data_IF_511738625036
#
_entry.id   IF_511738625036
#
_cell.length_a   1.000
_cell.length_b   1.000
_cell.length_c   1.000
_cell.angle_alpha   90.00
_cell.angle_beta   90.00
_cell.angle_gamma   90.00
#
_symmetry.space_group_name_H-M   'P 1'
#
loop_
_entity.id
_entity.type
_entity.pdbx_description
1 polymer ?
#
# COMPACT_ATOMS: atom_id res chain seq x y z
N UNK A 1 -12.68 14.30 4.64
CA UNK A 1 -12.75 13.21 4.50
C UNK A 1 -14.19 13.36 4.19
N UNK A 2 -15.06 13.36 5.40
CA UNK A 2 -16.22 12.87 5.22
C UNK A 2 -17.36 13.08 4.65
N UNK A 3 -17.42 14.82 4.04
CA UNK A 3 -18.15 15.29 3.56
C UNK A 3 -17.74 15.02 1.74
N UNK A 4 -16.87 14.92 1.40
CA UNK A 4 -16.50 14.18 0.12
C UNK A 4 -16.96 12.51 0.01
N UNK A 5 -16.71 11.51 0.70
CA UNK A 5 -16.88 10.47 0.55
C UNK A 5 -18.17 9.88 0.52
N UNK A 6 -18.95 10.43 1.42
CA UNK A 6 -20.12 10.55 1.91
C UNK A 6 -20.82 11.15 0.49
N UNK A 7 -20.53 12.40 -0.31
CA UNK A 7 -21.04 13.03 -1.01
C UNK A 7 -21.01 12.00 -2.60
N UNK A 8 -19.83 11.50 -2.62
CA UNK A 8 -19.72 10.24 -4.02
C UNK A 8 -20.27 9.14 -3.23
N UNK A 9 -20.64 8.48 -2.38
CA UNK A 9 -22.14 7.42 -2.43
C UNK A 9 -23.22 7.98 -2.29
N UNK A 10 -23.20 9.46 -2.00
CA UNK A 10 -24.89 9.59 -2.89
C UNK A 10 -25.21 9.52 -3.89
N UNK A 11 -23.82 9.84 -4.96
CA UNK A 11 -24.59 9.35 -6.37
C UNK A 11 -24.21 8.42 -7.06
N UNK A 12 -23.28 7.65 -5.90
CA UNK A 12 -22.96 5.57 -6.48
C UNK A 12 -23.47 5.38 -5.49
N UNK A 13 -24.30 4.48 -5.15
CA UNK A 13 -24.34 3.12 -3.82
C UNK A 13 -23.21 2.07 -4.40
N UNK A 14 -23.29 1.55 -5.65
CA UNK A 14 -22.55 0.85 -6.02
C UNK A 14 -20.73 0.09 -5.61
N UNK A 15 -20.18 1.43 -5.94
CA UNK A 15 -18.77 1.17 -5.30
C UNK A 15 -18.12 1.65 -4.51
N UNK A 16 -16.99 0.57 -4.41
CA UNK A 16 -16.40 1.08 -2.82
C UNK A 16 -15.48 2.46 -2.96
N UNK A 17 -15.11 3.16 -1.77
CA UNK A 17 -14.46 4.41 -1.68
C UNK A 17 -13.62 4.78 -0.31
N UNK A 18 -12.34 5.03 -1.14
CA UNK A 18 -11.32 5.24 0.06
C UNK A 18 -10.21 6.61 -0.24
N UNK A 19 -9.53 6.90 0.56
CA UNK A 19 -8.93 8.08 0.59
C UNK A 19 -7.87 7.96 -0.34
N UNK A 20 -7.29 7.24 -0.81
CA UNK A 20 -5.90 7.29 -1.36
C UNK A 20 -4.93 7.91 -0.84
N UNK A 21 -4.54 7.53 0.57
CA UNK A 21 -3.70 8.37 1.10
C UNK A 21 -2.18 7.30 1.23
N UNK A 22 -1.26 8.61 1.46
CA UNK A 22 0.03 7.61 1.81
C UNK A 22 0.25 6.53 3.31
N UNK A 23 -1.30 6.78 3.96
CA UNK A 23 -1.46 5.64 5.51
C UNK A 23 -0.63 6.86 6.57
N UNK A 24 -0.47 7.44 6.85
CA UNK A 24 0.22 8.33 8.03
C UNK A 24 -0.70 7.93 9.02
N UNK A 25 0.08 7.76 10.11
CA UNK A 25 -0.97 6.91 11.38
C UNK A 25 -0.58 8.17 12.35
N UNK A 26 -1.41 8.55 13.40
CA UNK A 26 -1.07 9.43 14.72
C UNK A 26 -1.30 8.54 15.87
N UNK A 27 -0.01 7.64 16.14
CA UNK A 27 -0.05 6.63 17.58
C UNK A 27 1.61 6.66 18.18
N UNK A 28 2.44 7.50 17.18
CA UNK A 28 3.60 7.88 17.61
C UNK A 28 4.09 9.33 17.58
N UNK A 29 4.09 10.29 18.38
CA UNK A 29 4.77 11.28 18.33
C UNK A 29 5.86 12.18 17.70
N UNK A 30 6.94 10.69 18.30
CA UNK A 30 8.78 10.54 17.97
C UNK A 30 8.96 10.14 16.45
N UNK A 31 7.66 10.13 15.76
CA UNK A 31 8.10 9.27 13.92
C UNK A 31 7.36 10.31 13.39
N UNK A 32 7.84 11.18 12.21
CA UNK A 32 7.28 11.91 11.27
C UNK A 32 5.58 11.19 10.85
N UNK A 33 5.83 9.93 10.31
CA UNK A 33 5.29 8.97 9.44
C UNK A 33 3.71 8.18 10.48
N UNK A 34 4.01 8.07 11.99
CA UNK A 34 3.43 7.85 12.71
C UNK A 34 2.85 9.40 13.75
N UNK A 35 3.21 10.50 13.56
CA UNK A 35 3.12 11.78 14.14
C UNK A 35 1.80 12.44 14.42
N UNK A 36 1.20 11.93 13.12
CA UNK A 36 -0.30 12.78 12.92
C UNK A 36 0.47 14.45 11.99
N UNK A 37 2.03 14.26 12.19
CA UNK A 37 2.38 15.75 11.59
C UNK A 37 1.64 16.41 10.41
N UNK A 38 1.53 15.26 9.70
CA UNK A 38 1.53 15.76 7.81
C UNK A 38 0.18 15.68 7.85
N UNK A 39 -0.74 15.50 8.69
CA UNK A 39 -2.09 16.51 8.93
C UNK A 39 -2.83 15.24 8.83
N UNK A 40 -2.66 13.71 8.21
CA UNK A 40 -3.29 12.59 8.22
C UNK A 40 -3.31 11.99 9.75
N UNK A 41 -4.86 11.25 9.88
CA UNK A 41 -4.82 9.87 10.87
C UNK A 41 -5.59 8.84 10.11
N UNK A 42 -4.53 7.82 9.49
CA UNK A 42 -5.35 6.87 9.20
C UNK A 42 -6.59 6.44 9.97
N UNK A 43 -6.44 6.07 11.15
CA UNK A 43 -7.40 5.09 11.87
C UNK A 43 -9.09 5.91 11.82
N UNK A 44 -8.05 7.54 12.00
CA UNK A 44 -9.64 8.48 12.24
C UNK A 44 -10.26 8.51 10.54
N UNK A 45 -9.18 8.26 9.50
CA UNK A 45 -10.02 8.67 8.56
C UNK A 45 -10.70 7.00 8.20
N UNK A 46 -10.21 5.95 8.60
CA UNK A 46 -10.68 4.39 8.40
C UNK A 46 -11.45 4.37 8.82
N UNK A 47 -12.19 4.74 10.27
CA UNK A 47 -13.10 4.87 11.11
C UNK A 47 -15.11 5.42 10.17
N UNK A 48 -14.49 6.58 9.37
CA UNK A 48 -15.70 7.02 8.75
C UNK A 48 -16.52 6.21 8.07
N UNK A 49 -17.35 6.30 8.20
CA UNK A 49 -18.43 5.33 7.86
C UNK A 49 -18.82 5.09 6.06
N UNK A 50 -18.29 6.00 5.09
CA UNK A 50 -18.59 6.06 4.08
C UNK A 50 -17.11 6.28 3.31
N UNK A 51 -16.23 5.44 3.98
CA UNK A 51 -14.78 4.89 3.40
C UNK A 51 -15.35 3.33 3.73
N UNK A 52 -14.66 2.77 2.64
CA UNK A 52 -15.19 1.37 2.62
C UNK A 52 -13.62 0.35 3.06
N UNK A 53 -12.67 0.53 2.54
CA UNK A 53 -11.09 0.11 2.94
C UNK A 53 -10.47 1.05 3.15
N UNK A 54 -8.84 1.18 3.65
CA UNK A 54 -8.29 1.46 3.73
C UNK A 54 -6.56 1.81 2.89
N UNK A 55 -6.49 2.63 2.42
CA UNK A 55 -5.12 2.57 1.40
C UNK A 55 -4.53 3.14 2.14
N UNK A 56 -2.72 2.51 1.90
CA UNK A 56 -1.33 3.18 1.96
C UNK A 56 -0.68 2.92 1.51
N UNK A 57 0.46 3.47 1.16
CA UNK A 57 1.82 3.04 0.42
C UNK A 57 2.59 3.20 1.19
N UNK A 58 3.83 2.68 0.18
CA UNK A 58 5.21 2.11 1.12
C UNK A 58 6.47 2.59 -0.03
N UNK A 59 7.01 3.73 0.50
CA UNK A 59 8.42 3.87 -0.04
C UNK A 59 9.49 4.62 0.77
N UNK A 60 9.75 3.50 1.83
CA UNK A 60 11.06 3.97 2.45
C UNK A 60 12.41 4.52 2.19
N UNK A 61 13.13 4.50 0.69
CA UNK A 61 13.95 5.72 0.16
C UNK A 61 13.20 7.24 0.21
N UNK A 62 11.71 7.26 -0.30
CA UNK A 62 11.22 8.61 -0.15
C UNK A 62 11.55 9.11 1.36
N UNK A 63 10.91 8.51 2.28
CA UNK A 63 10.80 8.25 3.30
C UNK A 63 12.20 8.50 4.67
N UNK A 64 12.98 8.76 4.13
CA UNK A 64 14.84 8.26 4.48
C UNK A 64 14.75 7.33 5.72
N UNK A 65 14.37 6.41 5.16
CA UNK A 65 14.85 5.01 5.51
C UNK A 65 16.21 4.57 4.92
N UNK A 66 16.63 3.98 5.76
CA UNK A 66 18.05 2.95 5.11
C UNK A 66 17.64 2.16 4.30
N UNK A 67 18.15 2.00 3.22
CA UNK A 67 18.01 0.52 2.58
C UNK A 67 18.97 -0.84 3.33
N UNK A 68 19.17 -0.88 4.02
CA UNK A 68 19.64 -2.01 4.89
C UNK A 68 18.38 -2.36 6.05
N UNK A 69 17.54 -1.43 5.94
CA UNK A 69 16.13 -1.59 6.76
C UNK A 69 14.90 -1.58 6.45
N UNK A 70 14.85 -1.55 4.81
CA UNK A 70 14.03 -1.63 3.76
C UNK A 70 12.77 -2.77 4.75
N UNK A 71 13.46 -3.88 4.45
CA UNK A 71 12.95 -5.42 4.92
C UNK A 71 12.16 -5.23 5.99
N UNK A 72 12.93 -4.84 7.52
CA UNK A 72 12.56 -4.50 8.28
C UNK A 72 11.24 -3.73 8.95
N UNK A 73 11.35 -2.45 8.66
CA UNK A 73 10.41 -1.11 8.40
C UNK A 73 9.45 -1.21 7.62
N UNK A 74 9.36 -2.31 6.36
CA UNK A 74 8.23 -2.07 5.66
C UNK A 74 7.27 -3.17 6.02
N UNK A 75 7.99 -4.31 6.44
CA UNK A 75 7.11 -5.44 7.07
C UNK A 75 6.12 -4.89 8.32
N UNK A 76 7.15 -3.82 9.10
CA UNK A 76 6.47 -3.19 10.39
C UNK A 76 5.39 -2.52 10.09
N UNK A 77 5.40 -1.33 8.92
CA UNK A 77 4.56 -0.60 8.41
C UNK A 77 3.28 -1.20 7.94
N UNK A 78 3.52 -2.54 7.35
CA UNK A 78 2.50 -3.37 6.92
C UNK A 78 1.30 -4.11 7.74
N UNK A 79 2.45 -4.30 9.05
CA UNK A 79 1.46 -4.96 10.37
C UNK A 79 1.08 -4.01 10.77
N UNK A 80 0.98 -2.61 11.33
CA UNK A 80 0.34 -1.59 11.58
C UNK A 80 -0.71 -1.57 10.97
N UNK A 81 -0.68 -0.95 9.03
CA UNK A 81 -1.94 -1.11 8.50
C UNK A 81 -3.08 -2.34 8.95
N UNK A 82 -2.57 -3.48 8.72
CA UNK A 82 -3.38 -4.41 8.77
C UNK A 82 -3.87 -4.34 9.85
N UNK A 83 -3.41 -3.86 11.25
CA UNK A 83 -4.06 -3.86 12.67
C UNK A 83 -4.81 -3.07 12.99
N UNK A 84 -4.80 -1.66 12.17
CA UNK A 84 -5.61 -0.94 12.19
C UNK A 84 -6.71 -1.32 10.84
N UNK A 85 -6.61 -1.95 9.78
CA UNK A 85 -7.87 -2.31 9.55
C UNK A 85 -8.54 -3.43 10.13
N UNK A 86 -7.97 -4.34 10.83
CA UNK A 86 -8.93 -5.16 11.70
C UNK A 86 -9.52 -4.61 12.83
N UNK A 87 -8.80 -3.73 13.33
CA UNK A 87 -9.58 -2.55 14.53
C UNK A 87 -10.69 -1.68 14.02
N UNK A 88 -10.71 -1.49 12.78
CA UNK A 88 -11.63 -0.84 12.25
C UNK A 88 -12.90 -1.85 11.54
N UNK A 89 -12.53 -3.38 11.58
CA UNK A 89 -13.71 -4.01 10.78
C UNK A 89 -13.47 -3.69 8.99
N UNK A 90 -12.42 -3.29 8.63
CA UNK A 90 -12.39 -2.86 7.36
C UNK A 90 -10.94 -3.59 6.44
N UNK A 91 -11.23 -4.11 5.42
CA UNK A 91 -10.06 -4.05 4.76
C UNK A 91 -8.88 -3.24 4.06
N UNK A 92 -7.39 -3.43 4.30
CA UNK A 92 -6.71 -2.54 4.04
C UNK A 92 -5.74 -3.01 2.47
N UNK A 93 -5.12 -1.63 1.68
CA UNK A 93 -4.52 -2.15 0.08
C UNK A 93 -3.35 -1.42 0.59
N UNK A 94 -2.21 -2.44 0.07
CA UNK A 94 -1.11 -1.45 0.09
C UNK A 94 -1.15 -0.89 -1.03
N UNK A 95 -1.71 0.22 -1.53
CA UNK A 95 -1.85 0.78 -2.87
C UNK A 95 -0.87 1.28 -3.89
N UNK A 96 0.17 1.33 -3.29
CA UNK A 96 1.29 1.89 -3.84
C UNK A 96 2.64 1.25 -2.95
N UNK A 97 3.47 0.18 -3.78
CA UNK A 97 4.94 0.56 -2.89
C UNK A 97 5.51 -0.06 -4.12
N UNK A 98 7.36 0.49 -3.71
CA UNK A 98 8.13 1.24 -4.17
C UNK A 98 9.33 1.05 -3.96
N UNK A 99 11.00 0.45 -4.35
CA UNK A 99 12.24 1.20 -3.94
C UNK A 99 12.50 1.39 -5.13
N UNK A 100 13.71 2.91 -5.07
CA UNK A 100 14.54 3.02 -5.79
C UNK A 100 15.32 1.58 -6.44
N UNK A 101 16.24 1.78 -7.30
CA UNK A 101 16.85 0.48 -7.79
C UNK A 101 16.25 -0.44 -7.30
N UNK A 102 14.66 -1.20 -7.73
CA UNK A 102 14.24 -2.43 -7.59
C UNK A 102 15.03 -4.21 -6.89
N UNK A 103 14.49 -3.84 -5.64
CA UNK A 103 14.96 -5.03 -5.02
C UNK A 103 14.25 -6.41 -4.93
N UNK A 104 14.40 -7.01 -5.41
CA UNK A 104 13.69 -8.87 -5.56
C UNK A 104 13.33 -8.91 -3.95
N UNK A 105 14.42 -9.28 -2.93
CA UNK A 105 14.56 -9.41 -1.41
C UNK A 105 13.26 -8.63 -1.07
N UNK A 106 13.57 -7.84 -1.23
CA UNK A 106 12.28 -6.50 -0.32
C UNK A 106 10.87 -6.50 -0.30
N UNK A 107 10.87 -6.87 -1.93
CA UNK A 107 9.96 -6.90 -2.80
C UNK A 107 8.92 -8.23 -2.43
N UNK A 108 9.64 -9.45 -2.12
CA UNK A 108 9.09 -10.99 -1.70
C UNK A 108 8.95 -10.74 -0.54
N UNK A 109 10.09 -9.92 0.36
CA UNK A 109 9.40 -10.14 1.85
C UNK A 109 8.28 -9.31 2.30
N UNK A 110 8.01 -8.19 1.62
CA UNK A 110 6.46 -7.54 1.77
C UNK A 110 5.57 -8.37 1.29
N UNK A 111 5.74 -8.94 -0.11
CA UNK A 111 4.25 -9.35 -0.41
C UNK A 111 4.24 -10.77 0.51
N UNK A 112 5.17 -11.18 0.84
CA UNK A 112 5.41 -12.74 2.15
C UNK A 112 4.14 -12.25 3.35
N UNK A 113 4.57 -11.01 3.63
CA UNK A 113 3.94 -10.59 4.70
C UNK A 113 2.13 -9.48 4.57
N UNK A 114 2.29 -9.15 3.56
CA UNK A 114 1.08 -8.83 3.06
C UNK A 114 -0.20 -10.13 2.78
N UNK A 115 0.49 -10.82 2.11
CA UNK A 115 -0.09 -12.48 2.08
C UNK A 115 -0.79 -13.13 3.31
N UNK A 116 0.35 -13.30 4.07
CA UNK A 116 0.27 -13.94 5.76
C UNK A 116 -1.00 -13.46 6.10
N UNK A 117 -0.87 -11.94 6.18
CA UNK A 117 -2.02 -11.22 6.88
C UNK A 117 -3.35 -11.18 6.85
N UNK A 118 -3.22 -11.77 5.26
CA UNK A 118 -4.76 -11.42 4.46
C UNK A 118 -4.82 -10.04 4.16
N UNK A 119 -4.38 -9.52 3.48
CA UNK A 119 -4.10 -8.06 3.13
C UNK A 119 -3.56 -8.44 1.72
N UNK A 120 -4.03 -7.03 1.04
CA UNK A 120 -3.99 -6.72 -0.65
C UNK A 120 -2.69 -5.68 -0.83
N UNK A 121 -2.14 -5.83 -1.99
CA UNK A 121 -0.85 -4.96 -2.53
C UNK A 121 -1.31 -4.56 -3.73
N UNK A 122 -0.66 -3.42 -4.10
CA UNK A 122 -0.54 -2.88 -5.81
C UNK A 122 0.91 -2.04 -5.80
N UNK A 123 1.72 -2.73 -6.84
CA UNK A 123 3.44 -2.19 -6.88
C UNK A 123 3.20 -0.72 -7.86
N UNK A 124 3.83 0.37 -7.63
CA UNK A 124 4.17 1.46 -7.99
C UNK A 124 5.18 1.00 -9.22
N UNK A 125 5.25 1.18 -10.32
CA UNK A 125 4.45 1.67 -11.13
C UNK A 125 4.38 0.34 -12.58
N UNK A 126 3.13 -0.03 -13.07
CA UNK A 126 3.71 -0.87 -14.36
C UNK A 126 3.95 0.27 -15.32
N UNK A 127 4.87 -0.17 -16.35
CA UNK A 127 5.49 0.27 -17.73
C UNK A 127 5.00 -0.69 -18.91
N UNK A 128 4.49 0.19 -20.00
CA UNK A 128 4.37 -0.49 -21.23
C UNK A 128 5.18 -0.21 -21.97
N UNK A 129 6.43 -0.60 -22.58
CA UNK A 129 7.63 0.14 -23.42
C UNK A 129 7.01 0.74 -24.57
N UNK A 130 5.99 -0.40 -25.41
CA UNK A 130 5.19 0.11 -26.23
C UNK A 130 4.97 1.76 -26.97
N UNK A 131 4.22 1.56 -25.26
CA UNK A 131 3.86 2.87 -25.37
C UNK A 131 4.64 4.17 -25.09
N UNK A 132 6.03 4.06 -25.01
CA UNK A 132 7.32 4.85 -24.64
C UNK A 132 6.69 6.06 -23.86
N UNK A 133 5.94 5.39 -22.52
CA UNK A 133 5.22 6.37 -21.50
C UNK A 133 6.86 7.14 -20.70
N UNK A 134 6.30 8.14 -19.45
CA UNK A 134 7.72 8.75 -18.98
C UNK A 134 7.47 7.11 -17.69
N UNK A 135 9.31 7.14 -17.80
CA UNK A 135 10.14 6.35 -16.93
C UNK A 135 10.31 6.62 -15.36
N UNK A 136 9.71 6.69 -14.98
CA UNK A 136 10.02 6.92 -13.20
C UNK A 136 10.84 6.02 -12.59
N UNK A 137 11.55 6.90 -11.48
CA UNK A 137 12.34 6.04 -11.09
C UNK A 137 11.82 4.40 -10.28
N UNK A 138 10.68 4.53 -10.38
CA UNK A 138 10.40 2.66 -9.67
C UNK A 138 9.48 1.95 -10.78
N UNK A 139 9.44 2.70 -11.91
CA UNK A 139 8.32 1.83 -13.10
C UNK A 139 9.01 0.69 -13.15
N UNK A 140 8.48 -0.24 -13.38
CA UNK A 140 8.50 -1.78 -13.55
C UNK A 140 7.90 -2.38 -14.70
N UNK A 141 8.71 -2.43 -15.67
CA UNK A 141 8.08 -3.25 -17.27
C UNK A 141 7.81 -4.35 -17.34
N UNK A 142 6.99 -4.99 -18.43
CA UNK A 142 6.55 -6.46 -18.22
C UNK A 142 7.71 -7.32 -18.58
N UNK A 143 8.81 -6.86 -19.20
CA UNK A 143 10.01 -7.17 -19.91
C UNK A 143 11.30 -6.81 -18.65
N UNK A 144 10.91 -6.58 -17.56
CA UNK A 144 12.16 -6.45 -16.69
C UNK A 144 11.93 -7.61 -15.57
N UNK A 145 13.19 -8.15 -15.47
CA UNK A 145 13.80 -9.19 -14.40
C UNK A 145 12.98 -9.02 -13.05
N UNK A 146 13.00 -8.01 -12.44
CA UNK A 146 11.95 -8.06 -11.45
C UNK A 146 10.76 -8.93 -11.64
N UNK A 147 9.76 -8.11 -12.75
CA UNK A 147 8.51 -8.38 -12.76
C UNK A 147 8.65 -9.68 -13.34
N UNK A 148 9.68 -10.59 -13.89
CA UNK A 148 9.18 -11.71 -14.13
C UNK A 148 9.83 -12.87 -12.98
N UNK A 149 10.41 -12.12 -12.04
CA UNK A 149 10.76 -13.14 -11.47
C UNK A 149 10.51 -13.10 -9.09
N UNK A 150 9.68 -11.73 -9.37
CA UNK A 150 9.22 -11.37 -8.04
C UNK A 150 7.32 -11.03 -8.17
N UNK A 151 7.38 -10.37 -9.15
CA UNK A 151 6.24 -9.73 -9.56
C UNK A 151 5.18 -10.90 -9.79
N UNK A 152 5.26 -11.88 -10.97
CA UNK A 152 4.80 -12.82 -11.18
C UNK A 152 4.81 -13.74 -10.47
N UNK A 153 5.47 -13.77 -9.55
CA UNK A 153 5.62 -14.75 -8.02
C UNK A 153 4.22 -15.19 -7.20
N UNK A 154 4.58 -13.47 -6.54
CA UNK A 154 3.45 -12.83 -5.75
C UNK A 154 2.32 -13.03 -6.41
N UNK A 155 1.76 -12.72 -7.74
CA UNK A 155 0.46 -12.94 -8.28
C UNK A 155 -0.07 -14.07 -8.25
N UNK A 156 0.47 -14.82 -8.65
CA UNK A 156 0.49 -16.36 -8.32
C UNK A 156 0.10 -17.25 -7.04
N UNK A 157 0.97 -16.46 -6.31
CA UNK A 157 0.78 -16.91 -5.22
C UNK A 157 -0.71 -16.08 -4.18
N UNK A 158 -0.72 -15.07 -4.54
CA UNK A 158 -2.05 -14.24 -4.17
C UNK A 158 -3.10 -14.80 -4.76
N UNK A 159 -3.22 -15.37 -6.15
CA UNK A 159 -4.43 -16.26 -6.71
C UNK A 159 -5.05 -17.29 -6.16
N UNK A 160 -3.86 -18.11 -5.16
CA UNK A 160 -4.21 -19.43 -4.05
C UNK A 160 -4.83 -19.15 -3.19
N UNK A 161 -5.19 -17.64 -2.80
CA UNK A 161 -6.08 -17.62 -1.69
C UNK A 161 -7.71 -18.11 -1.90
N UNK A 162 -8.22 -18.55 -1.16
CA UNK A 162 -9.65 -19.29 -1.56
C UNK A 162 -10.57 -17.29 -1.37
N UNK A 163 -11.23 -17.34 -2.41
CA UNK A 163 -12.56 -16.12 -2.45
C UNK A 163 -13.05 -17.21 -1.18
N UNK A 164 -13.11 -16.79 -0.01
CA UNK A 164 -14.10 -16.83 1.62
C UNK A 164 -15.21 -15.80 0.74
#
# INVERSE_FOLDING_TARGET
>A
MTEMSAYIKSLDSNHLVATGSEGFLNTDSSVYLYSGLSGVDFDANLAIKSIDYGAYHTYPDGWSVGASEFVSWGEKWIKDHVASGKKAGKPVVMEEYGVKNHNATVYEAWSDVVYAADSNMQYWEFGIEALKTYKGDYSIYGTDEIFKSTIILAAKKFKTRDSN
#
